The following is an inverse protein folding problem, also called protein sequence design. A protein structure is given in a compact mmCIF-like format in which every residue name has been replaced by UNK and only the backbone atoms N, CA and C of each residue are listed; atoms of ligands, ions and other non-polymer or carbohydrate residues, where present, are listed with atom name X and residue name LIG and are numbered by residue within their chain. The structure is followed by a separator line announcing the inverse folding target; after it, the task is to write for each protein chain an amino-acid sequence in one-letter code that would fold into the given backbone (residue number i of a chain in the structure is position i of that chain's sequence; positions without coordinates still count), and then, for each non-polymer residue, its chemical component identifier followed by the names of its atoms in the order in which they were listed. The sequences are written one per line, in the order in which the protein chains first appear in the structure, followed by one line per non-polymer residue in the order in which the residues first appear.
data_IF_146907624207
#
_entry.id   IF_146907624207
#
_cell.length_a   1.000
_cell.length_b   1.000
_cell.length_c   1.000
_cell.angle_alpha   90.00
_cell.angle_beta   90.00
_cell.angle_gamma   90.00
#
_symmetry.space_group_name_H-M   'P 1'
#
loop_
_entity.id
_entity.type
_entity.pdbx_description
1 polymer ?
#
# COMPACT_ATOMS: atom_id res chain seq x y z
N UNK A 1 9.50 -17.38 -32.96
CA UNK A 1 8.91 -17.86 -31.43
C UNK A 1 7.87 -17.08 -30.89
N UNK A 2 6.75 -17.12 -30.85
CA UNK A 2 6.21 -16.11 -30.24
C UNK A 2 5.76 -16.88 -28.89
N UNK A 3 6.27 -15.86 -27.62
CA UNK A 3 6.68 -16.24 -26.67
C UNK A 3 5.06 -15.71 -25.70
N UNK A 4 3.75 -16.77 -25.93
CA UNK A 4 2.79 -16.65 -25.41
C UNK A 4 2.88 -16.06 -23.71
N UNK A 5 3.31 -14.90 -23.36
CA UNK A 5 2.72 -14.23 -22.27
C UNK A 5 1.89 -15.11 -21.37
N UNK A 6 1.77 -15.85 -20.59
CA UNK A 6 0.78 -16.59 -19.89
C UNK A 6 0.23 -15.70 -18.67
N UNK A 7 -1.14 -15.10 -19.41
CA UNK A 7 -1.91 -14.14 -18.66
C UNK A 7 -2.51 -15.55 -17.38
N UNK A 8 -2.57 -14.36 -16.65
CA UNK A 8 -3.00 -14.87 -15.26
C UNK A 8 -2.67 -16.17 -14.19
N UNK A 9 -1.34 -15.59 -14.14
CA UNK A 9 -0.83 -16.23 -12.82
C UNK A 9 -1.01 -15.47 -11.93
N UNK A 10 -1.73 -16.20 -11.31
CA UNK A 10 -2.85 -15.67 -9.56
C UNK A 10 -1.56 -15.69 -8.83
N UNK A 11 -1.25 -14.73 -8.03
CA UNK A 11 0.34 -14.96 -7.00
C UNK A 11 -0.93 -15.25 -5.95
N UNK A 12 -0.95 -16.63 -4.94
CA UNK A 12 -1.09 -16.84 -3.80
C UNK A 12 -0.08 -16.62 -2.53
N UNK A 13 -1.02 -15.44 -1.74
CA UNK A 13 -0.42 -15.47 -0.76
C UNK A 13 -0.48 -16.69 0.40
N UNK A 14 -0.08 -17.05 1.50
CA UNK A 14 -0.91 -17.62 2.74
C UNK A 14 -0.35 -16.55 3.75
N UNK A 15 -2.02 -16.38 4.57
CA UNK A 15 -1.75 -15.77 6.19
C UNK A 15 -2.64 -16.27 6.65
N UNK A 16 -1.81 -16.68 8.11
CA UNK A 16 -1.82 -17.39 9.15
C UNK A 16 -2.45 -18.84 8.35
N UNK A 17 -1.58 -19.57 7.51
CA UNK A 17 -1.88 -20.73 6.71
C UNK A 17 -3.22 -20.74 5.62
N UNK A 18 -4.23 -19.40 5.68
CA UNK A 18 -5.14 -19.50 4.63
C UNK A 18 -4.38 -18.76 3.34
N UNK A 19 -4.68 -19.68 2.10
CA UNK A 19 -4.50 -19.43 0.77
C UNK A 19 -5.58 -17.98 0.46
N UNK A 20 -4.57 -16.63 0.19
CA UNK A 20 -5.48 -15.15 -0.64
C UNK A 20 -4.56 -15.31 -1.96
N UNK A 21 -5.83 -15.24 -2.71
CA UNK A 21 -5.77 -14.59 -4.42
C UNK A 21 -4.99 -13.44 -4.60
N UNK A 22 -3.94 -12.68 -4.95
CA UNK A 22 -3.59 -11.77 -5.13
C UNK A 22 -4.18 -11.37 -6.67
N UNK A 23 -4.99 -10.19 -6.77
CA UNK A 23 -5.15 -9.85 -7.80
C UNK A 23 -4.47 -8.60 -8.33
N UNK A 24 -3.19 -9.33 -9.06
CA UNK A 24 -2.31 -8.36 -9.03
C UNK A 24 -2.83 -7.02 -10.40
N UNK A 25 -3.86 -7.51 -11.48
CA UNK A 25 -4.84 -6.53 -11.77
C UNK A 25 -5.41 -5.28 -11.32
N UNK A 26 -6.25 -5.73 -10.53
CA UNK A 26 -6.94 -4.98 -9.67
C UNK A 26 -5.63 -3.77 -8.72
N UNK A 27 -4.70 -4.61 -8.37
CA UNK A 27 -3.22 -3.98 -7.61
C UNK A 27 -2.98 -2.76 -8.58
N UNK A 28 -2.17 -3.04 -9.98
CA UNK A 28 -2.40 -2.43 -10.75
C UNK A 28 -3.20 -1.22 -11.54
N UNK A 29 -4.44 -1.26 -11.31
CA UNK A 29 -5.24 -0.28 -11.73
C UNK A 29 -5.76 0.34 -9.97
N UNK A 30 -5.67 0.07 -8.95
CA UNK A 30 -5.83 0.37 -7.67
C UNK A 30 -4.40 1.85 -8.04
N UNK A 31 -3.04 1.45 -8.06
CA UNK A 31 -1.64 2.15 -8.26
C UNK A 31 -2.05 2.98 -9.37
N UNK A 32 -2.81 3.01 -10.30
CA UNK A 32 -3.18 4.13 -11.50
C UNK A 32 -3.95 4.63 -11.63
N UNK A 33 -4.44 4.52 -10.50
CA UNK A 33 -5.56 5.50 -9.68
C UNK A 33 -4.49 6.40 -8.92
N UNK A 34 -3.82 6.21 -7.79
CA UNK A 34 -3.30 6.84 -6.99
C UNK A 34 -2.40 7.68 -7.65
N UNK A 35 -1.25 7.43 -8.83
CA UNK A 35 -0.86 8.26 -9.89
C UNK A 35 -1.62 9.12 -10.52
N UNK A 36 -3.02 9.76 -10.41
CA UNK A 36 -3.70 10.61 -10.41
C UNK A 36 -3.89 11.92 -9.58
N UNK A 37 -3.30 11.39 -8.50
CA UNK A 37 -3.10 12.27 -7.43
C UNK A 37 -2.13 12.53 -6.49
N UNK A 38 -1.08 11.80 -6.58
CA UNK A 38 0.12 11.98 -6.40
C UNK A 38 1.01 10.58 -7.08
N UNK A 39 2.53 10.69 -6.71
CA UNK A 39 3.57 10.17 -7.47
C UNK A 39 3.29 8.81 -6.97
N UNK A 40 3.26 7.58 -7.21
CA UNK A 40 3.34 5.87 -6.93
C UNK A 40 5.03 5.51 -6.76
N UNK A 41 6.09 6.96 -6.79
CA UNK A 41 7.41 6.44 -6.03
C UNK A 41 7.48 6.31 -4.61
N UNK A 42 8.07 5.81 -4.05
CA UNK A 42 8.56 5.16 -2.35
C UNK A 42 8.53 6.77 -1.59
N UNK A 43 8.10 7.78 -2.32
CA UNK A 43 8.37 9.10 -1.32
C UNK A 43 6.71 9.34 -1.61
N UNK A 44 5.96 9.42 -2.22
CA UNK A 44 5.19 9.53 -2.49
C UNK A 44 3.38 8.66 -1.33
N UNK A 45 4.20 7.50 -1.19
CA UNK A 45 3.61 6.98 -0.25
C UNK A 45 3.42 7.14 1.12
N UNK A 46 5.02 7.25 1.42
CA UNK A 46 5.47 7.87 2.64
C UNK A 46 4.48 9.34 3.53
N UNK A 47 4.28 10.21 2.35
CA UNK A 47 3.48 11.52 1.94
C UNK A 47 2.33 11.95 2.10
N UNK A 48 1.58 10.43 1.75
CA UNK A 48 0.19 10.62 1.70
C UNK A 48 0.06 10.30 2.93
N UNK A 49 0.62 9.03 3.54
CA UNK A 49 0.60 8.49 4.59
C UNK A 49 0.33 9.54 6.29
N UNK A 50 1.64 10.29 5.78
CA UNK A 50 1.52 11.43 6.75
C UNK A 50 0.59 12.76 6.72
N UNK A 51 0.22 12.86 5.51
CA UNK A 51 -0.62 13.58 5.30
C UNK A 51 -2.03 13.04 6.33
N UNK A 52 -2.80 11.91 5.72
CA UNK A 52 -3.63 11.22 6.34
C UNK A 52 -3.27 11.30 7.88
N UNK A 53 -2.26 10.53 8.18
CA UNK A 53 -1.77 10.80 9.90
C UNK A 53 -1.93 12.32 10.52
N UNK A 54 -1.59 13.20 9.93
CA UNK A 54 -1.71 14.82 10.10
C UNK A 54 -3.25 15.46 10.23
N UNK A 55 -3.98 14.77 9.27
CA UNK A 55 -5.35 15.05 9.29
C UNK A 55 -6.32 14.59 10.16
N UNK A 56 -6.10 13.35 10.72
CA UNK A 56 -6.77 12.40 12.05
C UNK A 56 -6.40 13.37 13.09
N UNK A 57 -4.71 13.53 13.12
CA UNK A 57 -4.43 14.02 14.71
C UNK A 57 -5.39 15.87 14.68
N UNK A 58 -5.52 16.27 13.31
CA UNK A 58 -5.68 17.81 13.63
C UNK A 58 -7.55 17.78 13.49
N UNK A 59 -8.12 16.86 12.90
CA UNK A 59 -9.11 16.65 13.00
C UNK A 59 -9.97 16.04 14.09
N UNK A 60 -8.81 15.70 14.91
CA UNK A 60 -9.56 14.61 16.68
C UNK A 60 -10.32 15.79 17.19
N UNK A 61 -11.36 14.94 17.66
CA UNK A 61 -12.29 15.67 18.54
C UNK A 61 -11.27 16.40 20.04
N UNK A 62 -12.01 17.41 20.78
CA UNK A 62 -11.05 18.02 21.46
C UNK A 62 -11.15 16.84 23.04
N UNK A 63 -9.99 16.81 23.24
CA UNK A 63 -9.99 16.43 24.15
C UNK A 63 -9.47 14.60 24.19
N UNK A 64 -9.45 14.35 22.67
CA UNK A 64 -8.71 12.93 22.07
C UNK A 64 -7.21 12.84 22.14
N UNK A 65 -7.02 11.86 23.03
CA UNK A 65 -5.17 11.50 23.67
C UNK A 65 -4.75 11.25 21.89
N UNK A 66 -3.56 11.12 22.21
CA UNK A 66 -2.38 10.18 21.26
C UNK A 66 -2.87 8.72 21.43
N UNK A 67 -2.72 8.43 22.65
CA UNK A 67 -2.80 7.16 23.27
C UNK A 67 -4.05 6.76 22.09
N UNK A 68 -5.24 7.30 21.80
CA UNK A 68 -6.21 7.06 21.69
C UNK A 68 -6.26 6.73 20.35
N UNK A 69 -5.35 7.78 19.45
CA UNK A 69 -4.91 7.46 18.01
C UNK A 69 -4.05 6.81 17.88
N UNK A 70 -3.61 5.85 19.06
CA UNK A 70 -2.48 5.48 18.42
C UNK A 70 -2.19 4.45 17.27
N UNK A 71 -3.80 2.99 17.75
CA UNK A 71 -3.86 2.66 16.76
C UNK A 71 -4.22 2.64 15.14
N UNK A 72 -4.93 3.46 15.08
CA UNK A 72 -5.16 4.45 13.58
C UNK A 72 -3.49 4.66 13.07
N UNK A 73 -2.95 5.59 13.73
CA UNK A 73 -1.51 5.72 13.16
C UNK A 73 -0.20 4.80 12.67
N UNK A 74 -0.09 3.38 13.69
CA UNK A 74 -0.19 2.46 13.11
C UNK A 74 0.27 1.90 11.94
N UNK A 75 -1.71 1.62 12.12
CA UNK A 75 -2.04 0.77 10.62
C UNK A 75 -1.81 1.95 9.54
N UNK A 76 -1.94 2.75 9.47
CA UNK A 76 -1.81 4.02 8.52
C UNK A 76 -0.24 3.38 8.44
N UNK A 77 1.05 3.76 9.34
CA UNK A 77 2.33 3.36 9.12
C UNK A 77 2.59 1.84 8.68
N UNK A 78 1.90 0.93 9.20
CA UNK A 78 1.85 -0.41 8.03
C UNK A 78 1.30 -0.42 6.28
N UNK A 79 0.60 0.23 6.51
CA UNK A 79 0.02 0.38 4.99
C UNK A 79 1.01 0.91 4.41
N UNK A 80 1.83 2.39 4.39
CA UNK A 80 2.68 3.02 3.82
C UNK A 80 4.04 1.79 3.67
N UNK A 81 4.26 1.35 4.71
CA UNK A 81 5.27 0.36 4.72
C UNK A 81 4.66 -0.75 3.70
N UNK A 82 3.65 -1.60 3.60
CA UNK A 82 2.94 -2.31 2.51
C UNK A 82 3.26 -1.96 1.14
N UNK A 83 2.65 -0.79 0.68
CA UNK A 83 2.24 0.32 -0.77
C UNK A 83 4.06 -0.10 -0.97
N UNK A 84 4.48 0.91 -0.30
CA UNK A 84 6.35 0.97 -0.47
C UNK A 84 7.29 -0.41 -0.99
N UNK A 85 6.84 -1.37 -0.30
CA UNK A 85 7.46 -2.64 -0.65
C UNK A 85 6.81 -3.59 -2.21
N UNK A 86 5.56 -2.41 -2.24
CA UNK A 86 5.00 -3.34 -3.30
C UNK A 86 5.20 -2.56 -4.33
N UNK A 87 5.50 -1.21 -4.63
CA UNK A 87 5.97 0.01 -5.34
C UNK A 87 7.41 -0.16 -5.70
N UNK A 88 8.27 -0.51 -4.90
CA UNK A 88 9.44 -0.84 -4.58
C UNK A 88 10.17 -1.67 -6.18
N UNK A 89 11.02 -1.28 -6.60
CA UNK A 89 11.39 -2.36 -8.14
C UNK A 89 11.68 -3.22 -7.73
N UNK A 90 11.17 -4.19 -8.60
CA UNK A 90 12.26 -5.99 -8.35
C UNK A 90 13.85 -5.19 -8.74
N UNK A 91 14.84 -5.53 -8.13
CA UNK A 91 16.04 -5.70 -8.21
C UNK A 91 16.16 -6.72 -9.16
N UNK A 92 16.10 -6.73 -9.95
CA UNK A 92 16.84 -8.05 -11.13
C UNK A 92 18.15 -8.33 -10.66
N UNK A 93 18.25 -9.42 -9.36
CA UNK A 93 19.38 -9.74 -8.85
C UNK A 93 20.04 -10.81 -10.30
N UNK A 94 20.65 -10.31 -11.29
CA UNK A 94 21.60 -10.79 -12.17
C UNK A 94 23.40 -10.34 -11.80
#
# INVERSE_FOLDING_TARGET
MVIETIKDAQHIISINGDPYIVNIKEFEAFLKQCEQFMSVDDNGFETMVQIISDSLIDGAAPGTTIDELRPQLKFLREVGFLLKNFASPVLNQH
#
